data_IF_684754174206
#
_entry.id   IF_684754174206
#
_cell.length_a   1.000
_cell.length_b   1.000
_cell.length_c   1.000
_cell.angle_alpha   90.00
_cell.angle_beta   90.00
_cell.angle_gamma   90.00
#
_symmetry.space_group_name_H-M   'P 1'
#
loop_
_entity.id
_entity.type
_entity.pdbx_description
1 polymer ?
#
# COMPACT_ATOMS: atom_id res chain seq x y z
N UNK A 1 -42.83 -0.77 34.66
CA UNK A 1 -41.64 -1.45 34.17
C UNK A 1 -41.99 -2.43 33.30
N UNK A 2 -42.11 -2.10 31.75
CA UNK A 2 -42.19 -2.71 30.56
C UNK A 2 -40.79 -4.20 30.21
N UNK A 3 -41.79 -4.96 30.59
CA UNK A 3 -40.75 -6.45 30.59
C UNK A 3 -39.96 -6.65 29.10
N UNK A 4 -38.43 -6.30 29.03
CA UNK A 4 -37.70 -5.45 27.76
C UNK A 4 -37.39 -7.27 27.39
N UNK A 5 -37.70 -8.07 27.85
CA UNK A 5 -37.80 -9.42 27.41
C UNK A 5 -39.15 -9.60 26.41
N UNK A 6 -39.88 -8.92 25.88
CA UNK A 6 -41.42 -9.14 25.49
C UNK A 6 -40.68 -8.80 24.46
N UNK A 7 -40.17 -7.75 24.13
CA UNK A 7 -39.74 -7.01 22.80
C UNK A 7 -39.36 -8.71 21.83
N UNK A 8 -39.61 -8.43 20.60
CA UNK A 8 -39.07 -9.47 19.22
C UNK A 8 -37.85 -9.21 19.00
N UNK A 9 -36.97 -7.87 19.65
CA UNK A 9 -35.40 -7.95 19.67
C UNK A 9 -35.49 -9.17 20.41
N UNK A 10 -35.48 -9.90 21.26
CA UNK A 10 -34.84 -10.67 22.15
C UNK A 10 -35.26 -11.88 21.70
N UNK A 11 -36.08 -12.81 21.09
CA UNK A 11 -36.08 -13.86 20.30
C UNK A 11 -35.25 -14.77 20.04
N UNK A 12 -35.20 -15.98 20.88
CA UNK A 12 -33.90 -17.05 20.26
C UNK A 12 -33.11 -16.79 18.87
N UNK A 13 -34.77 -17.06 17.86
CA UNK A 13 -34.40 -17.67 16.56
C UNK A 13 -33.58 -16.17 15.91
N UNK A 14 -33.65 -15.05 16.51
CA UNK A 14 -32.45 -14.17 16.00
C UNK A 14 -31.55 -14.00 15.99
N UNK A 15 -30.70 -14.95 17.54
CA UNK A 15 -29.26 -14.90 18.11
C UNK A 15 -29.02 -16.05 17.55
N UNK A 16 -29.57 -16.68 17.32
CA UNK A 16 -28.96 -17.87 16.24
C UNK A 16 -28.45 -17.33 14.85
N UNK A 17 -28.94 -16.45 14.50
CA UNK A 17 -28.16 -15.86 13.46
C UNK A 17 -27.59 -14.37 13.09
N UNK A 18 -27.04 -14.08 14.46
CA UNK A 18 -26.44 -13.25 14.87
C UNK A 18 -24.87 -13.00 14.48
N UNK A 19 -24.52 -13.75 13.09
CA UNK A 19 -23.23 -14.25 12.89
C UNK A 19 -22.88 -12.52 11.96
N UNK A 20 -21.69 -11.68 12.63
CA UNK A 20 -21.18 -10.68 11.76
C UNK A 20 -20.33 -11.12 10.83
N UNK A 21 -20.55 -10.59 9.21
CA UNK A 21 -19.88 -11.05 8.30
C UNK A 21 -18.76 -9.92 8.44
N UNK A 22 -17.73 -10.23 8.37
CA UNK A 22 -16.49 -9.28 8.77
C UNK A 22 -15.64 -9.38 7.26
N UNK A 23 -16.12 -8.43 6.47
CA UNK A 23 -15.42 -8.82 5.18
C UNK A 23 -13.83 -8.45 5.17
N UNK A 24 -13.04 -9.24 4.39
CA UNK A 24 -11.69 -8.93 4.59
C UNK A 24 -11.40 -7.70 3.70
N UNK A 25 -10.03 -6.83 4.28
CA UNK A 25 -9.77 -5.37 4.22
C UNK A 25 -8.45 -6.01 3.82
N UNK A 26 -8.40 -5.79 2.39
CA UNK A 26 -6.51 -5.75 1.95
C UNK A 26 -5.86 -4.96 2.88
N UNK A 27 -4.60 -5.55 2.87
CA UNK A 27 -3.57 -5.14 4.03
C UNK A 27 -2.08 -5.15 3.90
N UNK A 28 -1.75 -5.57 2.48
CA UNK A 28 -0.58 -6.85 2.37
C UNK A 28 0.21 -5.28 2.26
N UNK A 29 0.49 -4.42 1.59
CA UNK A 29 1.24 -3.49 1.31
C UNK A 29 1.66 -2.73 2.57
N UNK A 30 0.70 -2.45 3.56
CA UNK A 30 0.97 -2.08 4.72
C UNK A 30 1.72 -2.82 5.72
N UNK A 31 1.26 -3.99 5.77
CA UNK A 31 1.89 -5.09 6.33
C UNK A 31 3.84 -5.63 5.87
N UNK A 32 3.63 -5.10 4.66
CA UNK A 32 5.41 -4.91 4.42
C UNK A 32 6.09 -3.99 4.91
N UNK A 33 5.49 -3.17 5.35
CA UNK A 33 5.57 -1.83 6.18
C UNK A 33 6.95 -0.79 5.57
N UNK A 34 6.73 -0.97 3.86
CA UNK A 34 7.57 -0.56 3.26
C UNK A 34 7.57 1.47 3.02
N UNK A 35 6.37 2.07 3.23
CA UNK A 35 5.92 3.54 3.35
C UNK A 35 5.99 3.99 4.73
N UNK A 36 7.26 4.38 5.25
CA UNK A 36 7.84 5.19 6.44
C UNK A 36 6.58 6.79 6.99
N UNK A 37 5.87 6.13 7.74
CA UNK A 37 5.36 7.68 8.45
C UNK A 37 6.00 8.85 8.71
N UNK A 38 5.77 9.90 8.20
CA UNK A 38 5.96 11.08 8.58
C UNK A 38 4.91 12.21 8.90
N UNK A 39 5.11 12.91 10.09
CA UNK A 39 4.14 13.96 10.02
C UNK A 39 4.56 15.36 10.29
N UNK A 40 3.71 15.99 9.23
CA UNK A 40 3.86 17.66 9.15
C UNK A 40 2.76 18.23 9.73
N UNK A 41 3.25 19.81 9.61
CA UNK A 41 2.60 20.54 10.92
C UNK A 41 1.49 21.75 9.90
N UNK A 42 2.08 21.22 8.16
CA UNK A 42 1.70 21.83 7.48
C UNK A 42 1.13 21.26 5.93
N UNK A 43 0.04 22.06 5.54
CA UNK A 43 -1.07 21.33 4.52
C UNK A 43 -0.19 20.76 2.81
N UNK A 44 0.66 21.65 3.30
CA UNK A 44 2.34 21.50 1.52
C UNK A 44 3.13 20.61 2.31
N UNK A 45 4.24 19.89 1.62
CA UNK A 45 5.25 19.64 1.87
C UNK A 45 5.85 19.78 0.53
N UNK A 46 7.54 19.61 0.96
CA UNK A 46 8.23 19.99 -0.54
C UNK A 46 9.52 18.79 -0.03
N UNK A 47 9.23 18.33 -1.53
CA UNK A 47 10.19 17.53 -1.88
C UNK A 47 11.77 18.15 -2.36
N UNK A 48 12.55 18.26 -1.76
CA UNK A 48 13.92 18.58 -2.27
C UNK A 48 14.42 17.42 -2.90
N UNK A 49 15.04 17.80 -3.98
CA UNK A 49 15.87 16.92 -4.94
C UNK A 49 16.95 17.79 -5.19
N UNK A 50 18.24 17.34 -4.24
CA UNK A 50 19.63 17.79 -4.88
C UNK A 50 20.40 16.43 -5.82
N UNK A 51 21.20 16.81 -6.70
CA UNK A 51 22.12 15.97 -7.88
C UNK A 51 23.13 17.03 -8.06
N UNK A 52 24.30 16.33 -7.25
CA UNK A 52 25.34 16.59 -6.97
C UNK A 52 26.21 16.15 -8.18
N UNK A 53 25.92 15.99 -9.29
CA UNK A 53 26.09 15.65 -10.85
C UNK A 53 26.72 14.54 -10.96
N UNK A 54 27.16 14.38 -12.24
CA UNK A 54 27.86 13.18 -12.51
C UNK A 54 29.39 12.96 -11.85
N UNK A 55 29.17 11.42 -11.32
CA UNK A 55 30.25 11.36 -11.25
C UNK A 55 31.31 11.49 -12.40
N UNK A 56 32.02 12.21 -12.91
CA UNK A 56 32.96 12.13 -13.82
C UNK A 56 34.62 12.09 -13.91
N UNK A 57 35.20 11.41 -14.56
CA UNK A 57 37.18 10.83 -14.64
C UNK A 57 37.38 12.13 -14.53
N UNK A 58 38.51 12.60 -13.82
CA UNK A 58 39.45 13.39 -13.71
C UNK A 58 40.19 13.39 -15.24
N UNK A 59 40.24 14.08 -15.79
CA UNK A 59 41.35 14.21 -16.64
C UNK A 59 42.47 14.27 -16.52
N UNK A 60 43.84 13.88 -16.62
CA UNK A 60 44.95 14.75 -16.35
C UNK A 60 45.16 15.48 -17.28
N UNK A 61 46.08 16.69 -16.38
CA UNK A 61 46.38 18.00 -17.03
C UNK A 61 47.94 18.35 -16.87
N UNK A 62 48.39 18.64 -17.98
CA UNK A 62 50.13 18.99 -17.37
C UNK A 62 50.23 20.23 -16.10
N UNK A 63 51.28 19.69 -15.48
CA UNK A 63 51.75 19.82 -14.20
C UNK A 63 51.78 21.92 -14.74
N UNK A 64 51.03 22.99 -13.40
CA UNK A 64 50.77 24.06 -14.02
C UNK A 64 49.51 24.66 -14.83
N UNK A 65 48.96 23.97 -15.82
CA UNK A 65 48.09 24.04 -16.80
C UNK A 65 46.35 24.11 -15.59
N UNK A 66 45.63 24.62 -16.20
CA UNK A 66 44.24 25.18 -15.55
C UNK A 66 43.40 23.74 -15.37
N UNK A 67 42.88 23.07 -14.15
CA UNK A 67 41.96 22.39 -13.57
C UNK A 67 40.41 22.33 -14.06
N UNK A 68 40.08 21.34 -13.91
CA UNK A 68 38.77 21.09 -14.75
C UNK A 68 37.62 21.84 -13.47
N UNK A 69 36.79 22.72 -13.90
CA UNK A 69 35.48 23.56 -12.66
C UNK A 69 34.64 22.33 -12.93
N UNK A 70 33.96 22.16 -11.57
CA UNK A 70 32.88 20.77 -11.41
C UNK A 70 31.78 22.46 -11.53
N UNK A 71 30.76 21.65 -12.24
CA UNK A 71 29.38 22.77 -12.37
C UNK A 71 28.87 22.66 -10.63
N UNK A 72 28.16 23.58 -10.26
CA UNK A 72 27.62 23.73 -9.07
C UNK A 72 26.55 22.45 -8.62
N UNK A 73 26.04 22.05 -7.89
CA UNK A 73 24.90 21.11 -7.42
C UNK A 73 23.68 22.02 -8.01
N UNK A 74 22.61 21.11 -8.69
CA UNK A 74 21.76 21.48 -8.63
C UNK A 74 20.56 20.74 -7.64
N UNK A 75 19.56 22.02 -7.09
CA UNK A 75 18.76 22.01 -6.34
C UNK A 75 16.96 21.83 -6.72
N UNK A 76 16.55 21.36 -6.73
CA UNK A 76 14.96 21.61 -7.06
C UNK A 76 14.03 20.93 -6.08
N UNK A 77 13.00 22.29 -5.76
CA UNK A 77 11.71 22.04 -4.69
C UNK A 77 10.45 21.87 -5.84
N UNK A 78 9.88 21.00 -5.04
CA UNK A 78 8.65 20.38 -5.52
C UNK A 78 7.56 20.35 -4.36
N UNK A 79 6.61 21.47 -4.74
CA UNK A 79 5.28 21.14 -3.31
C UNK A 79 4.37 20.09 -3.93
N UNK A 80 3.53 19.56 -2.86
CA UNK A 80 2.66 18.84 -3.09
C UNK A 80 2.09 19.31 -1.90
N UNK A 81 0.41 19.09 -2.22
CA UNK A 81 -0.47 19.24 -1.72
C UNK A 81 -0.85 18.15 -0.92
N UNK A 82 -1.20 18.09 0.52
CA UNK A 82 -1.30 16.68 0.82
C UNK A 82 -2.83 16.50 0.57
N UNK A 83 -3.63 15.62 -0.05
CA UNK A 83 -4.85 15.52 -0.14
C UNK A 83 -6.20 15.40 1.15
N UNK A 84 -7.03 15.86 1.10
CA UNK A 84 -8.24 15.72 2.14
C UNK A 84 -9.08 14.67 1.91
N UNK A 85 -9.12 13.40 2.95
CA UNK A 85 -10.47 12.56 3.11
C UNK A 85 -11.60 13.21 4.47
N UNK A 86 -12.67 12.75 3.76
CA UNK A 86 -13.74 12.97 4.89
C UNK A 86 -14.73 12.21 5.05
N UNK A 87 -15.29 11.39 6.25
CA UNK A 87 -16.77 10.61 6.15
C UNK A 87 -17.48 11.30 7.45
N UNK A 88 -18.58 11.69 7.21
CA UNK A 88 -19.31 12.02 7.76
C UNK A 88 -20.43 10.54 7.92
N UNK A 89 -21.25 10.85 9.15
CA UNK A 89 -21.60 9.58 9.99
C UNK A 89 -22.73 10.12 10.95
N UNK A 90 -23.62 9.73 11.38
CA UNK A 90 -24.33 10.21 12.75
C UNK A 90 -24.83 9.03 13.56
N UNK A 91 -25.28 9.64 14.23
CA UNK A 91 -25.87 8.35 15.42
C UNK A 91 -27.74 8.88 15.61
N UNK A 92 -28.49 8.48 15.06
CA UNK A 92 -29.67 9.30 15.69
C UNK A 92 -30.38 8.59 17.37
N UNK A 93 -31.39 9.15 17.62
CA UNK A 93 -31.85 8.60 19.26
C UNK A 93 -32.16 7.27 18.76
N UNK A 94 -33.27 7.62 17.60
CA UNK A 94 -34.56 6.62 17.56
C UNK A 94 -33.26 4.76 17.07
N UNK A 95 -32.16 4.99 16.68
CA UNK A 95 -30.92 4.03 16.30
C UNK A 95 -30.50 3.22 17.96
N UNK A 96 -30.73 3.99 18.73
CA UNK A 96 -30.14 3.43 20.16
C UNK A 96 -31.41 3.11 20.99
N UNK A 97 -32.50 3.53 20.59
CA UNK A 97 -34.09 3.72 21.14
C UNK A 97 -34.53 2.15 21.37
N UNK A 98 -34.05 1.28 22.80
CA UNK A 98 -35.21 0.04 23.00
C UNK A 98 -34.57 -0.63 21.78
N UNK A 99 -33.58 -0.57 21.10
CA UNK A 99 -32.39 -1.30 20.61
C UNK A 99 -31.57 -2.57 21.20
N UNK A 100 -31.48 -3.64 20.77
CA UNK A 100 -30.91 -4.65 21.87
C UNK A 100 -29.25 -4.68 21.12
N UNK A 101 -28.51 -5.02 21.93
CA UNK A 101 -26.87 -4.29 21.81
C UNK A 101 -26.23 -6.24 20.58
N UNK A 102 -25.89 -5.68 19.89
CA UNK A 102 -25.37 -7.05 19.21
C UNK A 102 -24.72 -8.33 19.72
N UNK A 103 -25.37 -9.68 19.45
CA UNK A 103 -24.70 -11.19 20.13
C UNK A 103 -24.66 -10.60 21.79
N UNK A 104 -25.96 -10.16 22.32
CA UNK A 104 -26.10 -9.95 23.38
C UNK A 104 -27.57 -10.25 24.21
N UNK A 105 -27.85 -10.88 25.17
CA UNK A 105 -29.03 -11.55 25.11
C UNK A 105 -29.78 -10.10 26.34
N UNK A 106 -29.48 -10.23 27.00
CA UNK A 106 -29.80 -9.07 27.91
C UNK A 106 -29.56 -7.40 28.39
N UNK A 107 -28.39 -6.73 26.97
CA UNK A 107 -28.21 -5.83 27.34
C UNK A 107 -28.60 -4.57 25.98
N UNK A 108 -28.96 -3.53 26.03
CA UNK A 108 -29.66 -2.90 25.38
C UNK A 108 -28.52 -1.78 24.50
N UNK A 109 -28.04 -1.69 23.58
CA UNK A 109 -27.48 -0.58 22.53
C UNK A 109 -27.42 0.23 23.29
N UNK A 110 -26.17 0.79 23.96
CA UNK A 110 -25.26 2.42 24.21
C UNK A 110 -25.03 3.08 23.37
N UNK A 111 -25.56 4.68 23.76
CA UNK A 111 -24.71 5.29 22.13
C UNK A 111 -23.59 4.95 22.23
N UNK A 112 -22.53 4.94 23.53
CA UNK A 112 -21.20 5.15 23.24
C UNK A 112 -21.02 3.74 22.48
N UNK A 113 -21.61 2.44 22.55
CA UNK A 113 -21.19 1.22 21.81
C UNK A 113 -21.36 1.63 20.51
N UNK A 114 -22.55 2.30 20.09
CA UNK A 114 -23.04 2.45 18.27
C UNK A 114 -22.34 3.43 17.93
N UNK A 115 -21.53 4.31 18.73
CA UNK A 115 -20.28 5.40 17.98
C UNK A 115 -19.14 4.69 17.85
N UNK A 116 -18.81 3.66 19.40
CA UNK A 116 -17.50 2.79 18.62
C UNK A 116 -17.64 1.68 17.26
N UNK A 117 -18.62 1.29 17.23
CA UNK A 117 -19.24 0.54 16.04
C UNK A 117 -19.05 1.42 14.82
N UNK A 118 -19.39 2.30 14.52
CA UNK A 118 -19.35 3.23 13.68
C UNK A 118 -17.67 3.64 13.29
N UNK A 119 -17.34 4.39 14.75
CA UNK A 119 -16.23 4.46 14.33
C UNK A 119 -14.95 3.41 13.90
N UNK A 120 -14.89 2.40 14.16
CA UNK A 120 -14.35 1.30 13.71
C UNK A 120 -14.49 0.52 12.50
N UNK A 121 -16.06 0.86 11.89
CA UNK A 121 -16.05 0.83 10.59
C UNK A 121 -15.18 1.83 9.43
N UNK A 122 -15.42 2.96 9.85
CA UNK A 122 -15.14 4.26 9.29
C UNK A 122 -13.24 3.76 9.39
N UNK A 123 -12.77 3.55 10.42
CA UNK A 123 -11.08 3.19 10.15
C UNK A 123 -10.88 1.81 9.56
N UNK A 124 -11.41 1.38 8.96
CA UNK A 124 -11.29 -0.04 8.17
C UNK A 124 -11.61 0.94 6.96
N UNK A 125 -12.69 1.81 6.40
CA UNK A 125 -12.49 2.52 5.63
C UNK A 125 -11.61 3.01 4.89
N UNK A 126 -10.74 3.81 5.62
CA UNK A 126 -9.54 4.60 5.94
C UNK A 126 -7.93 3.58 5.25
N UNK A 127 -8.16 2.45 6.12
CA UNK A 127 -7.12 1.37 5.96
C UNK A 127 -7.06 0.91 4.57
N UNK A 128 -8.68 0.55 4.39
CA UNK A 128 -8.68 0.22 2.53
C UNK A 128 -7.88 1.23 1.78
N UNK A 129 -8.38 2.55 2.17
CA UNK A 129 -8.31 3.48 1.19
C UNK A 129 -6.55 3.82 1.33
N UNK A 130 -6.04 3.88 2.35
CA UNK A 130 -4.45 3.47 2.43
C UNK A 130 -3.75 2.48 1.81
N UNK A 131 -4.22 1.31 1.81
CA UNK A 131 -3.93 0.47 0.81
C UNK A 131 -4.33 0.55 -0.70
N UNK A 132 -5.14 0.84 -1.14
CA UNK A 132 -5.34 1.33 -2.38
C UNK A 132 -4.33 1.84 -3.09
N UNK A 133 -4.16 3.38 -1.74
CA UNK A 133 -3.21 4.56 -2.42
C UNK A 133 -1.87 3.86 -2.84
N UNK A 134 -1.01 3.28 -1.86
CA UNK A 134 0.25 2.71 -1.54
C UNK A 134 0.41 1.55 -3.03
N UNK A 135 -0.66 0.68 -3.15
CA UNK A 135 -0.66 -0.13 -4.21
C UNK A 135 -0.38 0.54 -5.45
N UNK A 136 -1.27 1.69 -5.21
CA UNK A 136 -1.55 2.52 -7.05
C UNK A 136 0.10 3.12 -6.99
N UNK A 137 0.75 3.57 -6.30
CA UNK A 137 1.66 4.30 -6.04
C UNK A 137 3.03 3.31 -6.66
N UNK A 138 2.41 1.74 -5.63
CA UNK A 138 4.17 0.34 -6.50
C UNK A 138 3.30 0.13 -7.70
N UNK A 139 1.99 0.25 -7.86
CA UNK A 139 1.86 -0.27 -9.81
C UNK A 139 1.85 0.52 -10.49
N UNK A 140 1.38 1.88 -10.76
CA UNK A 140 1.50 3.25 -11.40
C UNK A 140 2.40 3.98 -10.75
N UNK A 141 2.75 4.08 -10.10
CA UNK A 141 3.66 5.34 -9.46
C UNK A 141 2.53 6.78 -9.62
N UNK A 142 1.55 6.42 -9.13
CA UNK A 142 0.35 7.50 -9.17
C UNK A 142 -0.38 7.41 -7.94
N UNK A 143 -0.56 8.27 -6.97
CA UNK A 143 -1.70 8.42 -6.17
C UNK A 143 -2.94 8.78 -7.01
N UNK A 144 -3.74 7.93 -6.61
CA UNK A 144 -5.34 7.57 -7.82
C UNK A 144 -6.29 7.84 -6.47
N UNK A 145 -7.52 8.44 -7.04
CA UNK A 145 -8.45 8.95 -6.12
C UNK A 145 -9.42 7.60 -6.03
N UNK A 146 -10.94 7.44 -5.13
CA UNK A 146 -11.44 6.62 -5.02
C UNK A 146 -12.17 5.95 -6.51
N UNK A 147 -12.37 7.18 -7.59
CA UNK A 147 -12.79 7.23 -9.05
C UNK A 147 -11.87 6.48 -10.22
N UNK A 148 -10.50 6.43 -9.82
CA UNK A 148 -9.14 6.42 -10.51
C UNK A 148 -8.72 7.84 -10.82
N UNK A 149 -9.05 8.59 -10.87
CA UNK A 149 -8.62 9.76 -11.53
C UNK A 149 -7.22 10.47 -10.92
N UNK A 150 -6.18 11.03 -11.21
CA UNK A 150 -4.58 11.06 -10.85
C UNK A 150 -4.86 12.24 -10.62
N UNK A 151 -4.96 12.04 -8.86
CA UNK A 151 -4.45 13.39 -7.83
C UNK A 151 -3.03 13.56 -8.23
N UNK A 152 -1.92 12.62 -8.42
CA UNK A 152 -0.32 12.96 -8.73
C UNK A 152 0.29 11.66 -9.29
N UNK A 153 0.70 12.58 -10.29
CA UNK A 153 1.41 11.86 -11.15
C UNK A 153 3.20 11.87 -10.92
N UNK A 154 4.16 10.99 -9.94
CA UNK A 154 5.06 11.01 -9.42
C UNK A 154 5.84 10.83 -10.76
N UNK A 155 6.26 10.17 -11.48
CA UNK A 155 6.94 10.52 -12.97
C UNK A 155 7.03 11.82 -13.43
N UNK A 156 6.33 12.36 -13.54
CA UNK A 156 5.75 13.96 -14.11
C UNK A 156 6.35 14.95 -12.82
N UNK A 157 5.93 14.53 -11.51
CA UNK A 157 6.58 15.59 -10.44
C UNK A 157 7.95 15.26 -10.31
N UNK A 158 8.59 13.95 -10.24
CA UNK A 158 9.89 13.81 -10.29
C UNK A 158 10.93 13.82 -11.51
N UNK A 159 10.38 14.29 -12.48
CA UNK A 159 10.87 14.72 -13.46
C UNK A 159 11.35 13.22 -14.52
N UNK A 160 10.89 12.18 -13.96
CA UNK A 160 11.61 10.54 -14.41
C UNK A 160 10.54 10.09 -15.42
N UNK A 161 11.36 9.21 -15.96
CA UNK A 161 10.31 8.56 -16.69
C UNK A 161 10.23 6.99 -16.50
N UNK A 162 9.12 6.30 -16.56
CA UNK A 162 8.63 5.26 -16.09
C UNK A 162 9.71 4.02 -17.40
N UNK A 163 9.68 3.03 -16.43
CA UNK A 163 10.69 1.90 -16.81
C UNK A 163 10.09 1.26 -17.83
N UNK A 164 10.50 0.21 -19.07
CA UNK A 164 9.93 -0.03 -20.12
C UNK A 164 9.36 -1.41 -19.50
N UNK A 165 8.11 -2.11 -19.68
CA UNK A 165 7.36 -2.94 -19.08
C UNK A 165 8.49 -4.34 -19.23
N UNK A 166 8.66 -4.99 -18.57
CA UNK A 166 9.68 -6.58 -18.73
C UNK A 166 8.14 -7.99 -19.06
N UNK A 167 8.59 -8.08 -20.96
CA UNK A 167 8.17 -9.16 -20.77
C UNK A 167 8.98 -10.28 -20.25
N UNK A 168 8.38 -11.19 -19.54
CA UNK A 168 8.71 -12.38 -18.84
C UNK A 168 8.49 -13.79 -19.62
N UNK A 169 7.75 -13.52 -20.96
CA UNK A 169 7.76 -14.88 -21.53
C UNK A 169 7.62 -15.92 -20.71
N UNK A 170 6.46 -16.13 -20.00
CA UNK A 170 6.32 -17.00 -19.27
C UNK A 170 4.90 -18.16 -20.13
N UNK A 171 4.19 -17.81 -20.79
CA UNK A 171 3.18 -18.27 -22.04
C UNK A 171 4.18 -19.18 -22.62
N UNK A 172 5.37 -19.17 -22.97
CA UNK A 172 6.43 -19.95 -24.29
C UNK A 172 6.19 -21.00 -24.00
N UNK A 173 5.39 -22.05 -24.47
CA UNK A 173 5.65 -23.25 -24.54
C UNK A 173 6.85 -24.06 -24.45
N UNK A 174 8.13 -23.35 -25.27
CA UNK A 174 9.62 -24.26 -24.99
C UNK A 174 10.70 -23.08 -24.89
N UNK A 175 10.48 -22.58 -23.27
CA UNK A 175 11.37 -21.35 -22.92
C UNK A 175 12.74 -21.70 -23.26
N UNK A 176 13.77 -21.10 -23.48
CA UNK A 176 15.53 -21.61 -23.78
C UNK A 176 15.77 -21.40 -22.39
N UNK A 177 16.64 -22.62 -22.02
CA UNK A 177 17.04 -22.52 -20.69
C UNK A 177 17.70 -21.20 -20.42
N UNK A 178 17.77 -21.23 -18.90
CA UNK A 178 18.10 -20.04 -18.22
C UNK A 178 17.85 -18.44 -18.78
N UNK A 179 16.75 -18.65 -19.85
CA UNK A 179 16.01 -17.37 -19.86
C UNK A 179 15.20 -16.52 -18.68
N UNK A 180 14.49 -17.12 -18.22
CA UNK A 180 14.10 -16.15 -17.01
C UNK A 180 14.80 -16.08 -16.11
N UNK A 181 15.90 -16.46 -15.69
CA UNK A 181 16.98 -16.43 -14.85
C UNK A 181 17.48 -15.42 -15.14
N UNK A 182 17.86 -15.25 -16.44
CA UNK A 182 18.58 -14.14 -17.09
C UNK A 182 17.91 -12.72 -16.80
N UNK A 183 16.49 -12.88 -16.96
CA UNK A 183 15.48 -12.11 -17.38
C UNK A 183 15.90 -11.13 -15.88
N UNK A 184 15.58 -12.14 -14.74
CA UNK A 184 15.48 -11.79 -13.03
C UNK A 184 16.83 -11.15 -12.97
N UNK A 185 17.88 -11.98 -13.38
CA UNK A 185 19.27 -11.05 -12.88
C UNK A 185 19.38 -9.66 -13.66
N UNK A 186 18.58 -9.90 -15.02
CA UNK A 186 18.92 -8.37 -15.42
C UNK A 186 18.13 -7.36 -14.69
N UNK A 187 16.51 -7.58 -14.26
CA UNK A 187 16.08 -6.49 -13.02
C UNK A 187 16.89 -6.20 -11.91
N UNK A 188 17.52 -7.34 -11.39
CA UNK A 188 18.86 -7.37 -10.20
C UNK A 188 19.68 -6.15 -10.52
N UNK A 189 19.89 -6.24 -11.95
CA UNK A 189 21.07 -4.96 -11.75
C UNK A 189 20.40 -3.79 -12.50
N UNK A 190 19.34 -4.06 -13.03
CA UNK A 190 18.81 -2.28 -13.34
C UNK A 190 18.09 -1.93 -12.02
N UNK A 191 17.75 -2.46 -11.05
CA UNK A 191 17.28 -1.85 -9.82
C UNK A 191 18.69 -0.98 -9.01
N UNK A 192 19.83 -1.77 -9.29
CA UNK A 192 21.13 -2.04 -8.34
C UNK A 192 21.61 -0.27 -9.25
N UNK A 193 21.64 -0.22 -10.07
CA UNK A 193 21.94 0.90 -11.32
C UNK A 193 21.34 2.17 -11.21
N UNK A 194 19.68 1.94 -11.14
CA UNK A 194 18.71 3.06 -10.24
C UNK A 194 18.80 3.29 -9.44
N UNK A 195 19.13 2.73 -8.25
CA UNK A 195 19.33 3.07 -7.22
C UNK A 195 20.72 3.90 -7.40
N UNK A 196 21.58 3.85 -7.93
CA UNK A 196 22.71 4.44 -8.27
C UNK A 196 23.74 4.53 -6.60
N UNK A 197 23.63 2.87 -6.06
CA UNK A 197 24.75 2.51 -4.49
C UNK A 197 23.98 3.00 -3.46
N UNK A 198 22.73 3.25 -3.74
CA UNK A 198 22.01 3.06 -2.42
C UNK A 198 21.79 1.32 -1.89
N UNK A 199 21.79 1.23 -0.68
CA UNK A 199 21.73 -0.14 -0.28
C UNK A 199 20.16 -0.63 -0.01
N UNK A 200 19.92 -2.00 -0.34
CA UNK A 200 18.40 -2.44 -0.65
C UNK A 200 18.92 -3.99 0.40
N UNK A 201 18.08 -4.32 0.73
CA UNK A 201 17.63 -4.99 1.24
C UNK A 201 17.23 -6.43 0.54
N UNK A 202 16.38 -6.50 -0.53
CA UNK A 202 16.23 -7.18 -1.50
C UNK A 202 14.92 -6.78 -2.92
N UNK A 203 14.91 -7.60 -3.76
CA UNK A 203 13.39 -7.01 -4.79
C UNK A 203 12.73 -7.81 -4.15
N UNK A 204 11.02 -7.38 -4.31
CA UNK A 204 10.05 -7.70 -4.26
C UNK A 204 8.93 -7.61 -5.26
N UNK A 205 8.16 -8.31 -5.81
CA UNK A 205 7.17 -8.43 -7.06
C UNK A 205 5.59 -8.85 -6.39
N UNK A 206 4.56 -8.04 -6.49
CA UNK A 206 3.48 -8.21 -6.39
C UNK A 206 2.96 -8.91 -7.82
N UNK A 207 2.32 -9.85 -7.80
CA UNK A 207 2.15 -10.40 -9.34
C UNK A 207 0.49 -10.79 -8.86
N UNK A 208 -0.02 -10.81 -10.16
CA UNK A 208 -1.91 -11.18 -10.46
C UNK A 208 -1.47 -12.43 -10.79
N UNK A 209 -2.87 -13.25 -10.43
CA UNK A 209 -2.81 -14.52 -10.45
C UNK A 209 -2.45 -15.46 -11.40
N UNK A 210 -2.81 -15.13 -12.70
CA UNK A 210 -1.82 -16.33 -13.91
C UNK A 210 -0.84 -15.64 -14.05
N UNK A 211 -0.01 -14.39 -13.92
CA UNK A 211 1.56 -13.80 -13.76
C UNK A 211 2.07 -14.95 -13.03
N UNK A 212 1.65 -15.06 -11.54
CA UNK A 212 2.17 -16.44 -10.78
C UNK A 212 1.97 -17.21 -10.84
N UNK A 213 0.99 -17.96 -11.24
CA UNK A 213 0.93 -19.41 -11.81
C UNK A 213 1.34 -19.89 -12.79
N UNK A 214 1.50 -19.12 -13.67
CA UNK A 214 2.56 -19.93 -14.80
C UNK A 214 4.19 -19.69 -14.74
N UNK A 215 4.33 -18.29 -13.76
CA UNK A 215 5.88 -18.58 -13.02
C UNK A 215 5.89 -19.72 -12.46
N UNK A 216 5.34 -20.03 -11.26
CA UNK A 216 5.78 -21.72 -10.83
C UNK A 216 5.84 -22.82 -11.84
N UNK A 217 4.58 -22.89 -13.17
CA UNK A 217 4.32 -23.95 -13.90
C UNK A 217 5.64 -23.74 -15.22
N UNK A 218 6.75 -22.62 -15.03
CA UNK A 218 7.66 -22.51 -15.85
C UNK A 218 9.26 -23.59 -15.42
N UNK A 219 9.48 -24.23 -16.48
CA UNK A 219 10.23 -25.27 -16.35
C UNK A 219 11.55 -25.17 -15.53
N UNK A 220 12.02 -24.00 -15.46
CA UNK A 220 13.10 -23.46 -15.09
C UNK A 220 13.29 -23.36 -13.49
N UNK A 221 11.85 -23.33 -12.94
CA UNK A 221 11.41 -23.00 -11.80
C UNK A 221 11.52 -23.88 -11.15
N UNK A 222 10.26 -24.93 -11.71
CA UNK A 222 10.10 -26.59 -11.27
C UNK A 222 11.44 -27.40 -11.14
N UNK A 223 12.49 -27.19 -12.27
CA UNK A 223 13.55 -27.74 -11.87
C UNK A 223 14.66 -27.31 -11.07
N UNK A 224 14.67 -26.12 -10.54
CA UNK A 224 15.39 -25.66 -9.50
C UNK A 224 14.68 -26.00 -8.36
N UNK A 225 13.67 -26.58 -7.83
CA UNK A 225 12.79 -27.15 -7.15
C UNK A 225 12.87 -28.52 -7.09
N UNK A 226 13.35 -29.11 -8.03
CA UNK A 226 12.88 -30.76 -8.06
C UNK A 226 14.47 -31.34 -7.17
N UNK A 227 15.32 -30.62 -6.85
CA UNK A 227 16.44 -31.22 -6.15
C UNK A 227 16.58 -30.86 -4.97
N UNK A 228 15.65 -29.86 -4.47
CA UNK A 228 15.43 -29.72 -2.99
C UNK A 228 14.38 -29.95 -1.93
N UNK A 229 14.55 -30.60 -0.85
CA UNK A 229 13.27 -30.95 0.01
C UNK A 229 12.11 -29.69 -0.26
N UNK A 230 11.92 -28.92 -0.90
CA UNK A 230 11.40 -27.70 -1.92
C UNK A 230 10.04 -28.27 -2.12
N UNK A 231 9.89 -29.49 -2.61
CA UNK A 231 8.15 -29.61 -2.58
C UNK A 231 7.36 -29.18 -1.25
N UNK A 232 8.11 -29.00 0.24
CA UNK A 232 7.66 -28.35 1.03
C UNK A 232 7.65 -26.71 1.30
N UNK A 233 8.51 -26.28 0.18
CA UNK A 233 8.69 -25.16 0.31
C UNK A 233 7.52 -24.27 -0.98
N UNK A 234 7.43 -24.73 -1.99
CA UNK A 234 6.64 -24.66 -2.79
C UNK A 234 4.62 -24.83 -2.05
N UNK A 235 4.66 -25.87 -1.24
CA UNK A 235 3.36 -25.85 -0.64
C UNK A 235 3.60 -25.05 0.40
N UNK A 236 4.62 -24.28 1.02
CA UNK A 236 4.86 -23.17 2.16
C UNK A 236 4.58 -21.85 1.31
N UNK A 237 4.65 -22.05 0.13
CA UNK A 237 4.62 -20.90 -0.82
C UNK A 237 3.04 -20.15 -0.70
N UNK A 238 2.18 -21.58 -0.57
CA UNK A 238 1.09 -21.30 -0.61
C UNK A 238 0.49 -21.60 0.30
N UNK A 239 1.22 -21.61 1.88
CA UNK A 239 1.14 -21.77 3.38
C UNK A 239 1.83 -20.65 4.02
N UNK A 240 2.15 -19.10 3.93
CA UNK A 240 3.15 -18.57 4.50
C UNK A 240 3.17 -19.12 6.04
N UNK A 241 4.11 -18.90 6.56
CA UNK A 241 4.69 -18.69 7.69
C UNK A 241 3.48 -19.06 9.05
N UNK A 242 3.77 -19.54 9.95
CA UNK A 242 3.36 -20.03 11.19
C UNK A 242 1.77 -20.39 11.19
N UNK A 243 1.69 -21.71 10.50
CA UNK A 243 0.91 -22.80 9.93
C UNK A 243 -0.86 -22.15 10.00
N UNK A 244 -0.48 -20.76 10.25
CA UNK A 244 -1.89 -20.28 8.95
C UNK A 244 -1.89 -19.96 7.81
N UNK A 245 -3.24 -20.58 7.06
CA UNK A 245 -3.37 -20.54 5.60
C UNK A 245 -3.02 -18.99 5.43
N UNK A 246 -1.63 -18.68 4.61
CA UNK A 246 -1.98 -16.99 4.40
C UNK A 246 -2.59 -16.83 2.64
N UNK A 247 -3.32 -15.76 2.65
CA UNK A 247 -3.97 -15.40 1.67
C UNK A 247 -2.55 -14.88 0.67
N UNK A 248 -1.55 -14.87 0.86
CA UNK A 248 -0.73 -14.63 -0.29
C UNK A 248 0.08 -15.81 -0.53
N UNK A 249 0.58 -16.45 -1.69
CA UNK A 249 1.62 -17.24 -1.90
C UNK A 249 2.62 -16.54 -2.37
N UNK A 250 4.17 -17.21 -1.94
CA UNK A 250 5.09 -16.45 -2.10
C UNK A 250 6.28 -17.09 -2.25
N UNK A 251 7.72 -17.41 -2.58
CA UNK A 251 8.78 -17.92 -3.53
C UNK A 251 9.66 -16.87 -3.89
N UNK A 252 11.00 -17.18 -3.77
CA UNK A 252 12.09 -16.84 -4.50
C UNK A 252 12.80 -17.08 -5.46
N UNK A 253 12.72 -16.70 -6.39
CA UNK A 253 13.40 -17.02 -8.10
C UNK A 253 14.29 -15.97 -8.45
N UNK A 254 15.82 -16.10 -8.74
CA UNK A 254 16.44 -15.47 -9.54
C UNK A 254 16.49 -14.13 -8.76
N UNK A 255 16.68 -14.17 -7.24
CA UNK A 255 16.96 -12.66 -6.55
C UNK A 255 15.82 -12.10 -6.41
N UNK A 256 14.91 -12.84 -6.62
CA UNK A 256 13.20 -11.85 -6.96
C UNK A 256 12.65 -12.34 -5.46
N UNK A 257 12.00 -12.04 -4.86
CA UNK A 257 10.73 -12.18 -4.09
C UNK A 257 9.12 -11.92 -4.63
N UNK A 258 8.66 -13.02 -5.66
CA UNK A 258 7.69 -12.88 -6.28
C UNK A 258 6.34 -13.39 -4.69
N UNK A 259 5.02 -12.76 -5.06
CA UNK A 259 3.84 -12.93 -4.45
C UNK A 259 2.62 -12.89 -4.88
N UNK A 260 2.28 -13.36 -5.22
CA UNK A 260 0.61 -13.07 -5.30
C UNK A 260 -0.19 -12.33 -4.29
N UNK A 261 -0.33 -11.13 -5.09
CA UNK A 261 -1.75 -10.30 -4.15
C UNK A 261 -2.45 -10.31 -4.78
N UNK A 262 -3.19 -11.45 -3.26
CA UNK A 262 -4.76 -11.32 -3.31
C UNK A 262 -5.18 -9.85 -3.04
N UNK A 263 -6.04 -9.26 -4.00
CA UNK A 263 -6.83 -8.08 -3.42
C UNK A 263 -7.99 -8.34 -3.84
N UNK A 264 -9.43 -7.71 -3.07
CA UNK A 264 -10.63 -7.51 -3.36
C UNK A 264 -11.08 -6.44 -4.11
N UNK A 265 -12.47 -6.97 -5.02
CA UNK A 265 -12.77 -5.19 -5.96
C UNK A 265 -11.65 -4.42 -6.71
N UNK A 266 -11.80 -3.57 -6.43
CA UNK A 266 -10.82 -2.17 -7.29
C UNK A 266 -9.41 -2.47 -6.61
N UNK A 267 -8.81 -3.28 -5.43
CA UNK A 267 -8.07 -3.50 -5.16
C UNK A 267 -7.45 -4.54 -5.36
N UNK A 268 -6.36 -4.33 -6.41
CA UNK A 268 -5.61 -5.44 -6.90
C UNK A 268 -4.45 -5.46 -7.89
N UNK A 269 -4.24 -6.55 -8.23
CA UNK A 269 -2.58 -6.71 -9.63
C UNK A 269 -3.58 -7.14 -10.58
N UNK A 270 -3.33 -6.67 -11.84
CA UNK A 270 -4.12 -6.96 -13.15
C UNK A 270 -3.25 -8.31 -13.42
N UNK A 271 -4.15 -9.62 -13.48
CA UNK A 271 -3.68 -11.24 -13.82
C UNK A 271 -2.66 -11.07 -14.28
N UNK A 272 -2.21 -10.05 -15.41
CA UNK A 272 -1.14 -11.17 -16.18
C UNK A 272 0.08 -9.78 -16.00
N UNK A 273 0.00 -9.28 -14.73
CA UNK A 273 0.97 -8.18 -14.98
C UNK A 273 1.42 -8.60 -13.15
N UNK A 274 3.14 -8.00 -13.03
CA UNK A 274 3.65 -8.12 -11.90
C UNK A 274 4.24 -6.32 -11.80
N UNK A 275 4.55 -5.87 -10.59
CA UNK A 275 5.10 -4.72 -10.46
C UNK A 275 5.90 -5.19 -9.09
N UNK A 276 7.31 -4.69 -9.42
CA UNK A 276 8.56 -5.33 -9.14
C UNK A 276 9.44 -3.58 -8.33
N UNK A 277 9.74 -3.66 -7.09
CA UNK A 277 10.31 -2.57 -6.25
C UNK A 277 11.33 -3.61 -5.32
N UNK A 278 12.16 -2.86 -4.69
CA UNK A 278 12.87 -2.86 -3.70
C UNK A 278 12.60 -2.64 -2.44
N UNK A 279 13.08 -3.88 -1.62
CA UNK A 279 12.57 -3.62 -0.16
C UNK A 279 14.31 -2.88 0.75
N UNK A 280 13.86 -2.34 1.72
CA UNK A 280 14.53 -1.69 2.80
C UNK A 280 15.76 -0.39 1.86
N UNK A 281 14.99 0.17 1.54
CA UNK A 281 15.97 1.42 0.58
C UNK A 281 15.34 2.38 1.40
N UNK A 282 16.26 3.59 1.56
CA UNK A 282 16.35 4.89 2.97
C UNK A 282 15.17 5.64 2.40
N UNK A 283 14.37 6.07 2.82
CA UNK A 283 13.60 7.15 2.50
C UNK A 283 12.90 7.14 1.17
N UNK A 284 12.71 6.04 0.34
CA UNK A 284 12.18 5.53 -0.81
C UNK A 284 10.78 5.37 -0.95
N UNK A 285 10.28 5.09 0.00
CA UNK A 285 8.76 5.16 0.12
C UNK A 285 8.23 5.79 1.64
N UNK A 286 7.52 6.81 1.37
CA UNK A 286 7.15 7.89 2.24
C UNK A 286 5.44 7.72 2.63
N UNK A 287 5.22 7.97 3.74
CA UNK A 287 3.64 8.59 3.82
C UNK A 287 3.53 9.70 4.82
N UNK A 288 3.42 10.80 4.36
CA UNK A 288 3.52 11.92 5.20
C UNK A 288 1.88 12.49 5.60
N UNK A 289 1.89 12.39 6.69
CA UNK A 289 0.31 13.00 7.73
C UNK A 289 0.27 14.54 7.97
N UNK A 290 -0.94 15.13 7.23
CA UNK A 290 -0.67 16.76 7.64
C UNK A 290 -2.52 16.99 8.79
N UNK A 291 -2.28 18.11 9.38
CA UNK A 291 -3.31 18.37 10.04
C UNK A 291 -4.81 18.24 10.32
N UNK A 292 -5.96 18.46 10.38
CA UNK A 292 -6.80 18.13 10.34
C UNK A 292 -7.41 19.80 10.38
N UNK A 293 -8.16 19.49 9.56
CA UNK A 293 -9.32 21.25 9.00
C UNK A 293 -9.87 22.03 10.36
N UNK A 294 -9.41 21.42 11.39
CA UNK A 294 -9.88 21.73 12.79
C UNK A 294 -9.39 22.58 13.74
N UNK A 295 -10.00 23.73 14.04
CA UNK A 295 -9.63 25.01 14.98
C UNK A 295 -8.11 24.21 15.78
N UNK A 296 -8.71 23.27 16.57
CA UNK A 296 -8.12 22.07 17.65
C UNK A 296 -6.49 21.96 17.07
N UNK A 297 -6.45 21.53 15.95
CA UNK A 297 -5.48 21.15 14.95
C UNK A 297 -4.60 22.14 13.91
N UNK A 298 -4.74 23.25 14.50
CA UNK A 298 -3.53 24.42 13.43
C UNK A 298 -2.37 24.21 13.98
N UNK A 299 -1.80 24.14 13.45
CA UNK A 299 -0.01 24.14 13.57
C UNK A 299 0.18 22.99 14.41
N UNK A 300 -0.52 21.75 14.15
CA UNK A 300 -0.36 20.97 15.37
C UNK A 300 0.37 19.74 14.25
N UNK A 301 0.94 18.86 14.40
CA UNK A 301 1.63 17.62 14.01
C UNK A 301 0.20 16.81 13.41
N UNK A 302 0.37 16.28 12.17
CA UNK A 302 -0.81 15.66 11.28
C UNK A 302 -0.72 14.04 12.05
N UNK A 303 -1.62 13.84 12.01
CA UNK A 303 -1.94 12.16 12.81
C UNK A 303 -2.92 11.24 11.71
N UNK A 304 -2.70 9.73 11.71
CA UNK A 304 -3.43 9.03 10.51
C UNK A 304 -4.55 9.36 10.40
N UNK A 305 -5.75 9.33 11.57
CA UNK A 305 -6.69 9.64 11.91
C UNK A 305 -7.59 10.30 12.65
N UNK A 306 -8.42 11.23 12.22
CA UNK A 306 -8.77 11.96 13.03
C UNK A 306 -10.37 11.54 13.32
N UNK A 307 -11.15 12.01 14.26
CA UNK A 307 -12.32 11.65 14.79
C UNK A 307 -12.96 12.25 15.59
N UNK A 308 -13.95 13.80 15.55
CA UNK A 308 -14.69 14.41 16.18
C UNK A 308 -16.44 14.43 16.14
N UNK A 309 -16.99 14.14 17.35
CA UNK A 309 -18.27 14.25 17.29
C UNK A 309 -18.88 15.31 18.08
N UNK A 310 -19.63 15.40 17.64
CA UNK A 310 -20.57 16.58 18.42
C UNK A 310 -22.07 16.90 17.65
N UNK A 311 -23.03 17.45 19.37
CA UNK A 311 -24.45 17.32 18.99
C UNK A 311 -25.05 18.13 17.75
N UNK A 312 -25.89 17.68 17.42
CA UNK A 312 -26.58 18.51 16.34
C UNK A 312 -27.21 19.39 16.90
N UNK A 313 -27.86 21.28 16.53
CA UNK A 313 -28.52 21.98 17.02
C UNK A 313 -29.65 21.39 17.74
N UNK A 314 -30.39 20.99 17.16
CA UNK A 314 -31.49 20.29 17.30
C UNK A 314 -31.62 19.51 18.65
N UNK A 315 -30.34 19.00 18.81
CA UNK A 315 -30.03 17.59 20.17
C UNK A 315 -30.78 16.36 19.77
N UNK A 316 -31.11 15.81 18.38
CA UNK A 316 -32.13 14.87 17.64
C UNK A 316 -30.94 13.62 17.27
N UNK A 317 -29.55 14.05 17.16
CA UNK A 317 -28.49 12.99 16.48
C UNK A 317 -26.99 13.80 17.14
N UNK A 318 -26.27 12.56 17.49
CA UNK A 318 -24.94 13.09 17.22
C UNK A 318 -24.24 13.11 16.09
N UNK A 319 -23.63 13.67 15.68
CA UNK A 319 -22.42 13.74 14.16
C UNK A 319 -21.41 13.33 14.59
N UNK A 320 -20.92 12.49 13.57
CA UNK A 320 -19.53 11.90 13.42
C UNK A 320 -18.75 12.63 12.12
N UNK A 321 -17.92 12.89 12.62
CA UNK A 321 -16.74 13.50 11.20
C UNK A 321 -15.60 12.58 11.65
N UNK A 322 -15.08 11.97 10.36
CA UNK A 322 -13.71 10.95 10.17
C UNK A 322 -12.99 11.94 9.33
N UNK A 323 -11.74 12.18 9.80
CA UNK A 323 -10.78 12.76 8.43
C UNK A 323 -9.17 12.22 8.83
N UNK A 324 -8.79 11.77 7.66
CA UNK A 324 -7.29 11.41 6.61
C UNK A 324 -7.02 12.31 6.06
N UNK A 325 -6.02 12.92 6.47
CA UNK A 325 -4.96 13.97 5.34
C UNK A 325 -3.79 13.17 5.14
N UNK A 326 -3.48 12.10 4.12
CA UNK A 326 -1.97 11.77 3.90
C UNK A 326 -1.91 11.66 2.37
N UNK A 327 -0.51 11.62 2.48
CA UNK A 327 -0.20 11.18 1.40
C UNK A 327 1.15 10.25 0.91
N UNK A 328 0.74 9.02 -0.08
CA UNK A 328 1.89 7.98 -0.49
C UNK A 328 2.41 8.75 -1.29
N UNK A 329 3.95 8.05 -1.56
CA UNK A 329 4.81 9.06 -2.30
C UNK A 329 5.87 7.56 -2.33
N UNK A 330 6.58 7.95 -3.73
CA UNK A 330 8.00 7.49 -4.05
C UNK A 330 8.86 8.48 -4.22
N UNK A 331 10.05 8.34 -3.18
CA UNK A 331 10.85 9.81 -3.68
C UNK A 331 11.75 9.17 -4.92
N UNK A 332 11.66 8.18 -5.36
CA UNK A 332 12.35 7.44 -6.61
C UNK A 332 11.52 7.00 -7.70
N UNK A 333 10.75 7.07 -8.14
CA UNK A 333 9.74 6.49 -9.27
C UNK A 333 10.05 5.66 -10.11
N UNK A 334 11.30 6.08 -10.60
CA UNK A 334 12.03 5.02 -11.63
C UNK A 334 12.32 3.81 -11.18
N UNK A 335 12.63 3.40 -9.58
CA UNK A 335 12.70 1.88 -9.64
C UNK A 335 10.98 0.67 -9.43
N UNK A 336 9.82 1.66 -10.03
CA UNK A 336 9.63 1.01 -9.93
C UNK A 336 8.95 -0.10 -11.35
N UNK A 337 9.21 -1.21 -11.88
CA UNK A 337 9.41 -2.03 -12.69
C UNK A 337 8.37 -3.04 -13.08
N UNK A 338 7.76 -2.41 -14.29
CA UNK A 338 6.63 -2.80 -14.40
C UNK A 338 7.03 -4.63 -15.39
N UNK A 339 6.52 -5.30 -15.40
CA UNK A 339 6.38 -7.14 -15.73
C UNK A 339 5.08 -7.01 -16.27
N UNK A 340 5.06 -8.07 -17.82
CA UNK A 340 4.36 -8.98 -17.89
C UNK A 340 4.72 -10.56 -18.34
N UNK A 341 3.67 -11.16 -18.05
CA UNK A 341 3.15 -12.44 -18.69
C UNK A 341 4.11 -12.92 -19.52
N UNK A 342 3.34 -11.97 -21.04
CA UNK A 342 3.30 -12.04 -22.44
C UNK A 342 3.69 -11.35 -22.69
#
# INVERSE_FOLDING_TARGET
MFDIFENDAFSITRLTLAMREIKYVPSRVGQLGLFMPDSIDTLDFAIEKQSDGDLVLVASSPRGGPGQTIGGDNRSLRKLRVPHFQRDDAVNADEVQQVRAFASEVQVETLAGKIASKAARHSQHFALTEEYHRLNVIKTGRLLDADGSVLYDYFTEMGETQQAEIDFDLDNATPTDGALRKKCAGVVRQMGEILDGLPFTGIHALCGNAFFDDLIAHPEVRETYKGYEAASTLRTAYISGNGQVSSYGSFEFGGITFENYRGGGTIGVDSDKCHIFPLGVPDLFKTAYAPADYMETVNTMGQRLYAKQYPSPNGKRQNLEFQMNAIHYCSRPRVLIPGKRT
#
